data_IF_245759124114
#
_entry.id   IF_245759124114
#
_cell.length_a   1.000
_cell.length_b   1.000
_cell.length_c   1.000
_cell.angle_alpha   90.00
_cell.angle_beta   90.00
_cell.angle_gamma   90.00
#
_symmetry.space_group_name_H-M   'P 1'
#
loop_
_entity.id
_entity.type
_entity.pdbx_description
1 polymer ?
#
# COMPACT_ATOMS: atom_id res chain seq x y z
N UNK A 1 -4.13 -6.44 14.37
CA UNK A 1 -5.39 -6.62 15.38
C UNK A 1 -6.26 -5.71 15.40
N UNK A 2 -7.44 -5.74 14.85
CA UNK A 2 -8.16 -4.55 15.30
C UNK A 2 -9.04 -5.44 16.90
N UNK A 3 -8.12 -4.04 17.46
CA UNK A 3 -8.56 -4.30 19.24
C UNK A 3 -9.91 -3.38 19.24
N UNK A 4 -10.73 -3.12 18.47
CA UNK A 4 -12.19 -1.89 18.54
C UNK A 4 -13.31 -2.97 18.18
N UNK A 5 -13.73 -3.44 19.65
CA UNK A 5 -14.88 -4.50 19.28
C UNK A 5 -15.92 -4.22 18.68
N UNK A 6 -16.21 -2.84 18.46
CA UNK A 6 -17.04 -2.53 17.72
C UNK A 6 -17.09 -2.83 15.91
N UNK A 7 -16.18 -2.98 15.51
CA UNK A 7 -16.26 -3.65 14.10
C UNK A 7 -16.63 -5.21 13.86
N UNK A 8 -16.25 -5.48 15.22
CA UNK A 8 -16.88 -6.93 15.33
C UNK A 8 -18.32 -7.53 15.37
N UNK A 9 -19.18 -8.11 14.41
CA UNK A 9 -20.38 -8.26 14.68
C UNK A 9 -20.47 -9.36 15.60
N UNK A 10 -21.85 -8.73 16.75
CA UNK A 10 -22.26 -9.24 17.46
C UNK A 10 -22.95 -10.92 17.38
N UNK A 11 -22.71 -11.53 18.34
CA UNK A 11 -23.38 -13.03 18.28
C UNK A 11 -25.11 -12.98 17.40
N UNK A 12 -25.82 -12.26 17.43
CA UNK A 12 -26.84 -12.26 17.08
C UNK A 12 -27.01 -12.10 15.82
N UNK A 13 -25.81 -11.13 15.32
CA UNK A 13 -25.78 -10.58 13.80
C UNK A 13 -25.11 -11.07 12.97
N UNK A 14 -24.59 -12.10 13.74
CA UNK A 14 -23.65 -13.24 12.99
C UNK A 14 -24.56 -14.27 12.78
N UNK A 15 -25.63 -14.65 13.69
CA UNK A 15 -25.94 -15.44 13.50
C UNK A 15 -27.29 -15.32 12.18
N UNK A 16 -28.00 -13.84 12.27
CA UNK A 16 -28.74 -13.43 11.24
C UNK A 16 -28.05 -13.53 9.76
N UNK A 17 -26.24 -13.23 9.92
CA UNK A 17 -25.79 -13.00 8.87
C UNK A 17 -25.67 -14.50 8.09
N UNK A 18 -25.75 -15.77 8.95
CA UNK A 18 -25.75 -16.81 8.20
C UNK A 18 -26.85 -17.62 8.17
N UNK A 19 -27.94 -17.12 8.28
CA UNK A 19 -29.53 -17.52 8.25
C UNK A 19 -30.04 -17.24 6.81
N UNK A 20 -29.45 -16.02 6.95
CA UNK A 20 -29.49 -15.28 5.30
C UNK A 20 -28.67 -16.11 4.45
N UNK A 21 -29.01 -16.22 2.57
CA UNK A 21 -28.16 -16.55 1.77
C UNK A 21 -27.36 -15.58 1.30
N UNK A 22 -25.91 -15.83 0.98
CA UNK A 22 -25.25 -14.61 0.69
C UNK A 22 -25.75 -14.06 -1.10
N UNK A 23 -26.18 -12.81 -0.78
CA UNK A 23 -27.17 -11.76 -1.80
C UNK A 23 -27.42 -10.23 -1.03
N UNK A 24 -28.41 -9.79 -1.49
CA UNK A 24 -28.76 -8.25 -1.06
C UNK A 24 -29.35 -8.24 0.31
N UNK A 25 -29.99 -9.44 0.85
CA UNK A 25 -30.34 -9.75 2.44
C UNK A 25 -29.00 -9.34 3.02
N UNK A 26 -27.90 -10.17 3.06
CA UNK A 26 -26.62 -10.16 3.66
C UNK A 26 -26.30 -8.56 3.60
N UNK A 27 -26.48 -7.97 2.40
CA UNK A 27 -25.67 -6.42 2.16
C UNK A 27 -26.59 -5.60 3.11
N UNK A 28 -27.77 -6.17 3.16
CA UNK A 28 -28.64 -5.04 4.03
C UNK A 28 -28.81 -5.08 5.19
N UNK A 29 -27.84 -6.42 5.93
CA UNK A 29 -27.51 -6.29 7.08
C UNK A 29 -26.59 -5.74 7.66
N UNK A 30 -25.27 -6.10 6.38
CA UNK A 30 -24.06 -4.98 6.96
C UNK A 30 -24.54 -3.88 6.95
N UNK A 31 -25.11 -3.63 6.02
CA UNK A 31 -25.52 -1.38 5.95
C UNK A 31 -25.65 -1.07 7.20
N UNK A 32 -27.00 -1.83 7.67
CA UNK A 32 -27.44 -1.78 8.96
C UNK A 32 -26.71 -1.46 10.32
N UNK A 33 -25.60 -2.79 9.87
CA UNK A 33 -24.84 -2.52 11.20
C UNK A 33 -23.74 -1.26 11.13
N UNK A 34 -23.00 -1.47 9.85
CA UNK A 34 -21.94 0.12 9.51
C UNK A 34 -22.40 1.01 9.02
N UNK A 35 -24.29 1.34 9.68
CA UNK A 35 -24.16 2.80 9.63
C UNK A 35 -23.82 3.62 10.81
N UNK A 36 -23.89 3.15 12.21
CA UNK A 36 -22.95 4.43 13.04
C UNK A 36 -21.02 4.18 12.70
N UNK A 37 -21.17 3.58 12.20
CA UNK A 37 -19.41 3.00 11.98
C UNK A 37 -18.78 4.28 11.24
N UNK A 38 -17.60 4.64 11.28
CA UNK A 38 -16.66 5.69 10.09
C UNK A 38 -16.22 4.68 9.08
N UNK A 39 -16.98 3.64 7.85
CA UNK A 39 -16.80 3.47 6.74
C UNK A 39 -16.93 4.19 5.80
N UNK A 40 -16.24 4.92 4.84
CA UNK A 40 -16.69 5.90 3.74
C UNK A 40 -15.67 4.73 2.17
N UNK A 41 -15.42 3.56 2.46
CA UNK A 41 -14.82 2.65 1.56
C UNK A 41 -16.20 1.48 1.29
N UNK A 42 -15.77 1.26 -0.06
CA UNK A 42 -17.08 0.12 -0.79
C UNK A 42 -16.13 -0.78 -1.74
N UNK A 43 -16.61 -1.91 -1.65
CA UNK A 43 -16.37 -3.10 -2.82
C UNK A 43 -16.42 -2.26 -4.16
N UNK A 44 -15.62 -2.76 -5.02
CA UNK A 44 -16.43 -2.16 -6.62
C UNK A 44 -17.99 -2.27 -7.20
N UNK A 45 -18.67 -3.39 -6.40
CA UNK A 45 -20.05 -3.40 -6.40
C UNK A 45 -20.75 -2.38 -5.54
N UNK A 46 -20.14 -1.80 -4.87
CA UNK A 46 -20.25 -0.38 -4.26
C UNK A 46 -21.12 -1.33 -2.61
N UNK A 47 -20.80 -2.53 -2.33
CA UNK A 47 -21.56 -3.11 -1.30
C UNK A 47 -20.07 -2.81 0.00
N UNK A 48 -20.81 -2.89 1.10
CA UNK A 48 -19.91 -3.09 2.71
C UNK A 48 -18.40 -4.24 2.51
N UNK A 49 -18.05 -3.51 3.10
CA UNK A 49 -16.76 -4.50 3.00
C UNK A 49 -16.64 -5.36 4.65
N UNK A 50 -16.83 -6.60 4.08
CA UNK A 50 -16.85 -7.33 5.17
C UNK A 50 -15.40 -8.35 5.15
N UNK A 51 -15.30 -9.28 6.24
CA UNK A 51 -14.44 -10.28 6.12
C UNK A 51 -14.73 -11.36 6.71
N UNK A 52 -15.29 -12.62 6.01
CA UNK A 52 -15.80 -14.11 6.31
C UNK A 52 -15.12 -14.63 7.40
N UNK A 53 -13.52 -14.76 7.22
CA UNK A 53 -12.62 -15.46 7.62
C UNK A 53 -12.58 -14.91 9.50
N UNK A 54 -12.49 -13.36 9.66
CA UNK A 54 -12.20 -12.42 10.55
C UNK A 54 -13.82 -12.39 11.45
N UNK A 55 -15.02 -12.41 10.86
CA UNK A 55 -15.73 -12.39 10.83
C UNK A 55 -16.15 -10.76 11.43
N UNK A 56 -15.99 -9.82 10.85
CA UNK A 56 -15.82 -8.41 10.69
C UNK A 56 -16.21 -7.36 10.05
N UNK A 57 -16.49 -6.54 9.63
CA UNK A 57 -16.67 -5.56 9.23
C UNK A 57 -15.13 -4.86 9.03
N UNK A 58 -14.68 -4.31 7.88
CA UNK A 58 -13.63 -4.00 7.65
C UNK A 58 -13.48 -2.18 7.61
N UNK A 59 -12.55 -1.51 8.75
CA UNK A 59 -12.53 -0.54 8.69
C UNK A 59 -12.00 -0.23 7.06
N UNK A 60 -11.99 1.28 7.25
CA UNK A 60 -11.23 1.98 6.20
C UNK A 60 -9.88 1.61 6.08
N UNK A 61 -9.35 1.24 4.76
CA UNK A 61 -7.98 0.79 4.69
C UNK A 61 -6.83 -0.29 5.01
N UNK A 62 -8.36 -1.03 5.91
CA UNK A 62 -8.09 -2.27 6.24
C UNK A 62 -8.36 -3.60 5.31
N UNK A 63 -7.03 -4.63 5.04
CA UNK A 63 -7.21 -5.72 4.34
C UNK A 63 -7.01 -7.05 4.90
N UNK A 64 -7.38 -8.23 4.58
CA UNK A 64 -7.05 -9.30 5.22
C UNK A 64 -5.69 -10.16 4.27
N UNK A 65 -4.77 -10.36 5.36
CA UNK A 65 -3.99 -11.04 4.62
C UNK A 65 -3.75 -12.49 5.15
N UNK A 66 -3.69 -13.00 3.70
CA UNK A 66 -4.33 -14.56 3.81
C UNK A 66 -2.85 -15.42 4.61
N UNK A 67 -1.60 -14.95 4.34
CA UNK A 67 -0.48 -15.43 5.03
C UNK A 67 -0.50 -15.52 6.22
N UNK A 68 -1.07 -14.18 6.85
CA UNK A 68 -0.63 -13.93 8.27
C UNK A 68 -2.60 -14.58 9.23
N UNK A 69 -3.33 -14.82 8.15
CA UNK A 69 -4.65 -14.95 8.22
C UNK A 69 -5.70 -13.93 9.38
N UNK A 70 -4.92 -12.90 9.21
CA UNK A 70 -5.63 -11.80 9.89
C UNK A 70 -5.71 -10.46 9.04
N UNK A 71 -6.94 -9.82 9.71
CA UNK A 71 -7.29 -8.43 9.40
C UNK A 71 -6.09 -7.43 9.69
N UNK A 72 -5.75 -6.83 8.75
CA UNK A 72 -4.68 -5.62 9.40
C UNK A 72 -4.79 -4.14 9.15
N UNK A 73 -4.86 -3.39 9.87
CA UNK A 73 -5.19 -2.60 9.97
C UNK A 73 -4.14 -1.15 9.10
N UNK A 74 -5.00 -0.64 7.79
CA UNK A 74 -4.32 0.21 6.49
C UNK A 74 -2.93 -0.19 5.99
N UNK A 75 -3.57 -1.77 6.04
CA UNK A 75 -2.48 -2.63 5.25
C UNK A 75 -1.91 -1.79 4.12
N UNK A 76 -0.42 -2.08 4.18
CA UNK A 76 0.31 -1.62 2.70
C UNK A 76 0.75 -2.78 1.99
N UNK A 77 1.26 -3.78 2.66
CA UNK A 77 1.86 -5.13 2.48
C UNK A 77 2.09 -6.22 3.57
N UNK A 78 2.25 -7.84 3.04
CA UNK A 78 3.20 -8.46 4.00
C UNK A 78 4.40 -8.39 3.38
N UNK A 79 5.28 -8.79 4.07
CA UNK A 79 6.69 -8.14 3.98
C UNK A 79 7.52 -9.81 4.18
N UNK A 80 7.79 -10.40 3.31
CA UNK A 80 8.85 -11.92 3.74
C UNK A 80 10.03 -11.49 4.31
N UNK A 81 10.72 -10.35 4.20
CA UNK A 81 11.86 -10.58 4.47
C UNK A 81 11.82 -10.12 6.16
N UNK A 82 10.83 -9.51 6.91
CA UNK A 82 10.41 -9.13 8.14
C UNK A 82 9.30 -10.08 8.52
N UNK A 83 8.99 -11.47 7.89
CA UNK A 83 7.94 -12.52 8.29
C UNK A 83 6.79 -11.83 8.56
N UNK A 84 6.04 -10.48 8.48
CA UNK A 84 5.00 -9.79 8.49
C UNK A 84 4.70 -8.81 8.25
N UNK A 85 3.63 -8.37 8.53
CA UNK A 85 2.38 -7.63 7.46
C UNK A 85 3.04 -6.18 8.06
N UNK A 86 3.62 -4.94 7.14
CA UNK A 86 3.12 -3.53 7.27
C UNK A 86 2.30 -3.10 7.13
N UNK A 87 1.62 -2.09 8.22
CA UNK A 87 0.39 -1.72 8.05
C UNK A 87 0.67 -0.61 9.73
N UNK A 88 -0.82 -0.06 9.86
CA UNK A 88 -1.05 1.45 10.69
C UNK A 88 -0.12 1.10 11.95
N UNK A 89 0.21 0.02 12.47
CA UNK A 89 1.16 0.33 14.27
C UNK A 89 2.53 0.04 13.29
N UNK A 90 2.98 -0.30 12.47
CA UNK A 90 4.46 -0.36 12.14
C UNK A 90 4.96 0.03 10.86
N UNK A 91 4.06 1.18 10.04
CA UNK A 91 5.07 1.35 9.12
C UNK A 91 6.01 2.64 8.93
N UNK A 92 5.87 3.14 10.30
CA UNK A 92 6.74 3.88 10.42
C UNK A 92 8.12 3.47 10.74
N UNK A 93 7.95 2.48 12.05
CA UNK A 93 9.17 1.45 11.84
C UNK A 93 9.85 1.05 10.59
N UNK A 94 9.15 0.79 9.55
CA UNK A 94 9.37 -0.02 8.62
C UNK A 94 10.37 0.92 7.30
N UNK A 95 9.42 2.16 7.90
CA UNK A 95 10.29 3.59 6.73
C UNK A 95 11.86 4.15 7.21
N UNK A 96 11.56 3.86 9.05
CA UNK A 96 12.93 4.29 9.73
C UNK A 96 13.80 2.87 9.31
N UNK A 97 13.46 1.64 9.26
CA UNK A 97 14.43 0.58 8.81
C UNK A 97 15.18 0.72 7.55
N UNK A 98 14.25 1.13 6.23
CA UNK A 98 14.40 1.25 5.02
C UNK A 98 15.59 2.38 5.26
N UNK A 99 15.21 4.12 5.52
CA UNK A 99 16.35 4.74 5.97
C UNK A 99 17.43 4.58 6.47
N UNK A 100 17.50 3.68 7.88
CA UNK A 100 18.48 3.46 8.63
C UNK A 100 19.81 2.48 7.58
N UNK A 101 18.99 1.18 6.88
CA UNK A 101 19.65 0.25 6.28
C UNK A 101 20.18 1.07 5.10
N UNK A 102 19.52 1.86 4.25
CA UNK A 102 20.14 2.47 3.50
C UNK A 102 21.26 3.38 3.66
N UNK A 103 21.08 4.29 4.80
CA UNK A 103 22.78 5.01 5.56
C UNK A 103 23.58 4.25 5.49
N UNK A 104 23.54 2.92 5.96
CA UNK A 104 24.14 1.87 6.92
C UNK A 104 24.91 1.06 5.29
N UNK A 105 24.30 0.95 4.12
CA UNK A 105 24.71 0.35 2.76
C UNK A 105 25.68 1.71 2.42
N UNK A 106 25.55 3.13 2.06
CA UNK A 106 26.00 4.18 1.87
C UNK A 106 27.18 4.49 2.48
N UNK A 107 27.29 4.32 3.83
CA UNK A 107 28.37 4.36 4.71
C UNK A 107 29.83 2.91 3.96
N UNK A 108 29.19 1.68 4.57
CA UNK A 108 30.21 0.91 3.51
C UNK A 108 30.63 0.74 2.47
N UNK A 109 29.55 1.33 1.40
CA UNK A 109 29.96 1.46 -0.18
C UNK A 109 31.04 2.95 -0.34
N UNK A 110 30.96 3.80 0.56
CA UNK A 110 31.69 4.75 0.32
C UNK A 110 33.29 4.40 1.33
N UNK A 111 32.90 3.73 2.44
CA UNK A 111 34.53 3.49 3.22
C UNK A 111 35.15 2.31 2.33
N UNK A 112 34.59 1.55 1.55
CA UNK A 112 34.87 0.60 0.54
C UNK A 112 35.66 1.00 -0.49
N UNK A 113 35.01 2.21 -1.09
CA UNK A 113 35.37 2.46 -2.33
C UNK A 113 36.45 3.19 -2.38
N UNK A 114 36.59 3.94 -1.29
CA UNK A 114 38.38 4.44 -0.66
C UNK A 114 39.46 3.18 -0.56
N UNK A 115 38.93 2.36 -0.21
CA UNK A 115 39.98 0.78 -0.23
C UNK A 115 40.13 0.07 -1.32
N UNK A 116 39.04 0.52 -1.86
CA UNK A 116 39.15 -0.26 -3.50
C UNK A 116 40.06 0.25 -4.29
N UNK A 117 39.91 2.10 -4.40
CA UNK A 117 41.03 2.46 -4.86
C UNK A 117 42.13 2.93 -4.74
N UNK A 118 42.40 2.68 -3.52
CA UNK A 118 44.08 2.71 -2.80
C UNK A 118 44.28 1.39 -3.29
N UNK A 119 43.33 0.22 -3.21
CA UNK A 119 43.72 -0.82 -4.06
C UNK A 119 43.85 -1.03 -5.07
N UNK A 120 43.76 -1.16 -6.28
CA UNK A 120 43.62 -1.15 -7.43
C UNK A 120 44.53 0.28 -7.81
N UNK A 121 44.94 1.42 -7.23
CA UNK A 121 45.60 2.21 -7.79
C UNK A 121 47.27 2.19 -7.61
N UNK A 122 47.11 1.62 -6.11
CA UNK A 122 48.75 2.01 -5.68
C UNK A 122 49.42 0.50 -6.03
N UNK A 123 50.15 0.55 -7.29
CA UNK A 123 51.06 -0.24 -7.06
C UNK A 123 52.06 -0.41 -6.64
N UNK A 124 52.42 -1.56 -5.71
CA UNK A 124 53.62 -2.09 -4.92
C UNK A 124 53.75 -1.65 -3.80
N UNK A 125 53.62 0.04 -3.74
CA UNK A 125 54.43 0.34 -2.46
C UNK A 125 53.02 0.96 -0.98
N UNK A 126 51.82 0.80 -1.35
CA UNK A 126 50.90 1.32 -0.38
C UNK A 126 50.60 -0.20 0.18
N UNK A 127 50.76 -1.55 -0.61
CA UNK A 127 50.22 -2.78 -0.42
C UNK A 127 51.39 -3.52 0.84
N UNK A 128 52.49 -2.80 1.02
CA UNK A 128 53.29 -2.99 2.13
C UNK A 128 52.82 -2.28 3.17
N UNK A 129 52.39 -1.49 3.39
CA UNK A 129 51.41 -1.08 4.33
C UNK A 129 49.94 -1.29 4.65
N UNK A 130 49.21 -1.64 3.84
CA UNK A 130 48.25 -2.11 4.03
C UNK A 130 48.05 -4.23 4.43
N UNK A 131 49.14 -4.19 4.25
CA UNK A 131 49.89 -5.62 4.61
C UNK A 131 49.62 -6.34 5.82
N UNK A 132 50.59 -5.12 6.65
CA UNK A 132 50.94 -5.10 7.93
C UNK A 132 49.63 -4.55 8.70
N UNK A 133 48.81 -3.65 8.43
CA UNK A 133 47.62 -3.33 9.02
C UNK A 133 46.07 -4.80 9.16
N UNK A 134 46.30 -5.52 8.08
CA UNK A 134 45.42 -6.39 7.69
C UNK A 134 46.41 -7.92 8.66
N UNK A 135 47.22 -7.49 9.16
CA UNK A 135 47.24 -8.89 10.19
C UNK A 135 47.56 -10.39 9.18
N UNK A 136 48.39 -10.50 8.28
CA UNK A 136 48.95 -11.61 7.40
C UNK A 136 47.94 -12.02 6.75
N UNK A 137 46.44 -11.33 6.04
CA UNK A 137 45.86 -12.19 5.30
C UNK A 137 46.37 -11.75 4.04
N UNK A 138 46.47 -12.73 2.92
CA UNK A 138 46.83 -13.66 2.02
C UNK A 138 46.46 -12.14 1.16
N UNK A 139 47.03 -11.75 0.12
CA UNK A 139 46.69 -10.35 -0.60
C UNK A 139 45.45 -10.28 -1.61
N UNK A 140 45.51 -11.93 -2.01
CA UNK A 140 44.59 -12.10 -3.08
C UNK A 140 42.95 -12.49 -1.98
N UNK A 141 42.62 -12.72 -0.68
CA UNK A 141 42.16 -12.76 0.15
C UNK A 141 41.40 -11.39 0.33
N UNK A 142 41.95 -10.56 1.27
CA UNK A 142 41.72 -9.11 1.15
C UNK A 142 41.07 -9.03 0.02
N UNK A 143 41.42 -8.76 -1.14
CA UNK A 143 41.00 -8.24 -2.12
C UNK A 143 39.48 -8.46 -2.66
N UNK A 144 39.72 -10.02 -2.74
CA UNK A 144 38.34 -10.73 -2.85
C UNK A 144 37.40 -10.03 -1.85
N UNK A 145 37.36 -10.16 -0.07
CA UNK A 145 36.41 -9.39 0.41
C UNK A 145 35.88 -7.85 0.37
N UNK A 146 37.05 -7.43 0.08
CA UNK A 146 36.99 -5.50 -0.54
C UNK A 146 35.62 -5.83 -1.31
N UNK A 147 36.14 -6.07 -2.42
CA UNK A 147 35.68 -6.42 -3.52
C UNK A 147 34.23 -7.04 -3.42
N UNK A 148 34.06 -7.94 -3.04
CA UNK A 148 32.35 -8.20 -2.73
C UNK A 148 31.69 -7.65 -1.62
N UNK A 149 32.27 -6.98 -0.76
CA UNK A 149 31.87 -5.99 0.43
C UNK A 149 31.20 -4.69 -0.56
N UNK A 150 31.80 -4.12 -1.52
CA UNK A 150 31.69 -3.37 -2.24
C UNK A 150 30.28 -2.95 -3.22
N UNK A 151 30.49 -4.19 -3.57
CA UNK A 151 29.44 -4.85 -4.86
C UNK A 151 28.32 -4.49 -4.03
N UNK A 152 28.54 -6.10 -3.12
CA UNK A 152 26.91 -6.11 -2.29
C UNK A 152 26.25 -4.89 -1.80
N UNK A 153 27.32 -4.23 -0.82
CA UNK A 153 26.76 -2.99 -0.61
C UNK A 153 26.37 -1.93 -1.30
N UNK A 154 26.99 -1.87 -2.53
CA UNK A 154 26.11 -0.72 -3.62
C UNK A 154 25.04 -1.36 -4.15
N UNK A 155 24.86 -2.59 -4.35
CA UNK A 155 23.56 -3.22 -4.82
C UNK A 155 22.73 -3.25 -3.94
N UNK A 156 22.73 -3.27 -2.57
CA UNK A 156 21.76 -2.97 -2.05
C UNK A 156 21.07 -1.42 -1.75
N UNK A 157 22.26 -0.55 -1.65
CA UNK A 157 21.75 1.00 -1.92
C UNK A 157 21.31 0.91 -2.20
N UNK A 158 21.06 0.39 -3.86
CA UNK A 158 20.55 1.28 -4.90
C UNK A 158 19.29 0.45 -5.07
N UNK A 159 18.88 -0.60 -4.53
CA UNK A 159 17.46 -1.71 -4.03
C UNK A 159 16.68 -0.62 -3.15
N UNK A 160 17.89 -0.56 -1.79
CA UNK A 160 16.88 0.23 -0.85
C UNK A 160 16.65 1.88 -1.24
N UNK A 161 17.23 2.24 -1.97
CA UNK A 161 16.66 3.49 -1.85
C UNK A 161 15.68 4.05 -2.80
N UNK A 162 15.60 3.01 -4.41
CA UNK A 162 14.70 2.80 -4.67
C UNK A 162 12.90 2.38 -4.05
N UNK A 163 13.09 1.83 -3.03
CA UNK A 163 12.13 1.28 -2.04
C UNK A 163 11.96 2.29 -1.53
N UNK A 164 13.17 3.50 -0.61
CA UNK A 164 12.50 4.26 0.41
C UNK A 164 12.05 5.20 0.14
N UNK A 165 12.17 5.57 -1.14
CA UNK A 165 12.18 6.69 -2.49
C UNK A 165 10.94 6.52 -2.61
N UNK A 166 9.98 5.09 -3.40
CA UNK A 166 8.83 4.91 -3.37
C UNK A 166 7.85 5.23 -2.13
N UNK A 167 8.40 4.60 -1.20
CA UNK A 167 7.86 4.64 -0.14
C UNK A 167 7.07 6.23 0.63
N UNK A 168 8.31 7.01 0.60
CA UNK A 168 8.52 8.43 0.51
C UNK A 168 7.40 9.17 -0.44
N UNK A 169 7.19 8.54 -1.91
CA UNK A 169 6.18 9.25 -2.42
C UNK A 169 4.56 8.57 -2.18
N UNK A 170 4.12 7.34 -1.42
CA UNK A 170 3.44 6.76 -1.63
C UNK A 170 3.26 7.75 -0.12
N UNK A 171 3.60 8.04 1.26
CA UNK A 171 3.60 8.93 2.25
C UNK A 171 3.57 10.37 2.00
N UNK A 172 3.48 10.92 1.06
CA UNK A 172 3.36 12.18 0.52
C UNK A 172 1.83 12.48 0.16
N UNK A 173 1.73 11.00 -0.85
CA UNK A 173 0.09 10.62 -1.75
C UNK A 173 -0.82 10.56 -0.80
N UNK A 174 -0.20 10.16 1.02
CA UNK A 174 -1.23 9.20 1.67
C UNK A 174 -1.61 7.78 1.22
N UNK A 175 -1.02 7.43 0.23
CA UNK A 175 -1.49 5.67 0.14
C UNK A 175 -0.89 5.00 0.56
N UNK A 176 -1.48 3.26 0.63
CA UNK A 176 -0.86 2.20 0.86
C UNK A 176 -0.39 1.92 -0.69
N UNK A 177 0.43 0.49 -0.67
CA UNK A 177 1.33 0.11 -1.76
C UNK A 177 -0.16 -0.53 -2.57
N UNK A 178 -1.03 -1.05 -1.55
CA UNK A 178 -2.36 -1.80 -1.86
C UNK A 178 -3.24 -0.33 -2.67
N UNK A 179 -3.41 0.48 -2.12
CA UNK A 179 -3.99 1.99 -2.41
C UNK A 179 -3.45 2.38 -4.07
N UNK A 180 -2.03 2.03 -4.02
CA UNK A 180 -1.32 2.35 -5.11
C UNK A 180 -1.92 1.36 -6.50
N UNK A 181 -1.78 0.38 -6.25
CA UNK A 181 -2.14 -0.53 -7.32
C UNK A 181 -3.69 -0.83 -7.39
N UNK A 182 -4.62 -0.74 -6.47
CA UNK A 182 -5.88 -0.47 -6.80
C UNK A 182 -6.36 0.67 -5.47
N UNK A 183 -7.22 1.48 -6.53
CA UNK A 183 -7.88 2.82 -6.15
C UNK A 183 -8.95 2.59 -4.54
N UNK A 184 -8.90 3.23 -3.99
CA UNK A 184 -10.09 3.00 -2.92
C UNK A 184 -11.67 3.19 -3.71
N UNK A 185 -12.69 2.78 -3.57
CA UNK A 185 -13.63 3.18 -4.00
C UNK A 185 -14.41 3.46 -2.90
N UNK A 186 -15.10 4.81 -3.31
CA UNK A 186 -15.79 5.64 -2.17
C UNK A 186 -17.69 5.19 -3.01
N UNK A 187 -18.75 6.35 -1.81
CA UNK A 187 -19.87 6.29 -2.22
C UNK A 187 -20.00 6.99 -3.59
N UNK A 188 -19.27 7.85 -4.17
CA UNK A 188 -19.07 8.55 -5.03
C UNK A 188 -18.30 8.05 -6.14
N UNK A 189 -17.73 6.81 -5.99
CA UNK A 189 -16.52 6.20 -7.16
C UNK A 189 -15.41 6.18 -6.58
N UNK A 190 -14.41 6.11 -7.37
CA UNK A 190 -13.05 5.62 -7.26
C UNK A 190 -12.02 6.95 -7.21
N UNK A 191 -11.67 7.21 -5.90
CA UNK A 191 -10.84 8.19 -6.17
C UNK A 191 -9.61 7.65 -5.22
N UNK A 192 -8.25 8.26 -6.07
CA UNK A 192 -6.85 8.11 -5.70
C UNK A 192 -6.12 8.37 -4.45
N UNK A 193 -7.16 9.88 -4.28
CA UNK A 193 -6.51 11.11 -3.71
C UNK A 193 -7.62 10.98 -2.21
N UNK A 194 -8.48 10.00 -2.30
CA UNK A 194 -9.38 10.57 -0.99
C UNK A 194 -9.26 10.54 0.47
N UNK A 195 -7.72 10.07 0.61
CA UNK A 195 -7.13 10.08 2.34
C UNK A 195 -5.80 11.01 1.90
N UNK A 196 -5.55 12.01 0.83
CA UNK A 196 -4.54 12.88 0.89
C UNK A 196 -5.27 14.48 1.69
N UNK A 197 -4.63 14.66 2.43
CA UNK A 197 -4.90 15.76 3.17
C UNK A 197 -3.84 16.95 2.91
N UNK A 198 -2.82 16.81 1.87
CA UNK A 198 -1.70 17.50 1.86
C UNK A 198 -0.10 17.00 2.31
N UNK A 199 0.45 17.34 1.57
CA UNK A 199 1.98 16.40 2.12
C UNK A 199 2.41 16.48 3.35
N UNK A 200 2.49 17.92 3.77
CA UNK A 200 2.73 18.20 5.42
C UNK A 200 2.07 17.53 6.52
N UNK A 201 0.58 17.36 6.14
CA UNK A 201 -0.32 16.64 6.79
C UNK A 201 -0.22 14.83 6.78
N UNK A 202 0.13 14.10 5.43
CA UNK A 202 0.47 13.18 4.94
C UNK A 202 1.79 13.01 5.86
N UNK A 203 2.65 13.47 5.97
CA UNK A 203 3.84 13.03 6.96
C UNK A 203 3.52 12.64 8.35
N UNK A 204 2.80 13.68 9.12
CA UNK A 204 2.34 13.84 10.19
C UNK A 204 1.21 12.98 10.61
N UNK A 205 0.34 11.84 9.90
CA UNK A 205 -0.33 11.31 9.84
C UNK A 205 0.73 9.37 10.15
N UNK A 206 1.87 9.43 9.54
CA UNK A 206 2.40 8.44 10.07
C UNK A 206 3.77 8.88 11.04
N UNK A 207 3.87 9.76 10.89
CA UNK A 207 5.40 9.87 12.02
C UNK A 207 5.21 10.72 13.18
N UNK A 208 3.59 11.56 13.17
CA UNK A 208 3.65 12.08 14.43
C UNK A 208 3.48 13.71 14.12
N UNK A 209 2.85 14.71 15.14
CA UNK A 209 3.07 15.81 15.06
C UNK A 209 4.58 16.39 15.16
N UNK A 210 5.56 15.50 16.12
CA UNK A 210 6.07 16.07 17.42
C UNK A 210 7.49 15.97 16.23
N UNK A 211 8.26 16.47 15.12
CA UNK A 211 9.53 16.31 14.27
C UNK A 211 10.90 15.69 15.23
N UNK A 212 10.63 15.91 16.18
CA UNK A 212 12.01 15.29 17.37
C UNK A 212 11.71 14.18 17.33
N UNK A 213 10.73 13.36 17.29
CA UNK A 213 10.45 11.76 16.82
C UNK A 213 10.63 11.11 15.63
N UNK A 214 10.79 11.73 14.41
CA UNK A 214 10.66 11.44 13.48
C UNK A 214 11.81 9.99 12.98
N UNK A 215 12.98 10.29 13.52
CA UNK A 215 14.13 9.34 13.12
C UNK A 215 13.95 8.63 14.56
N UNK A 216 12.77 8.89 15.49
CA UNK A 216 13.35 7.73 16.36
C UNK A 216 12.50 6.75 16.62
N UNK A 217 12.42 5.47 16.76
CA UNK A 217 11.65 4.21 16.66
C UNK A 217 10.67 3.80 17.80
N UNK A 218 9.77 5.36 17.82
CA UNK A 218 8.80 5.51 18.62
C UNK A 218 7.48 5.40 17.78
N UNK A 219 6.22 4.77 18.54
CA UNK A 219 5.44 4.80 18.11
C UNK A 219 4.22 5.79 18.21
N UNK A 220 4.26 6.88 16.85
CA UNK A 220 3.76 7.70 17.10
C UNK A 220 2.32 8.38 16.05
N UNK A 221 2.49 7.68 15.01
CA UNK A 221 1.16 7.52 13.73
C UNK A 221 -0.06 8.71 14.24
N UNK A 222 -0.49 9.23 13.97
CA UNK A 222 -1.60 9.80 14.47
C UNK A 222 -2.66 8.40 13.98
N UNK A 223 -3.60 8.83 14.64
CA UNK A 223 -5.34 8.65 15.11
C UNK A 223 -5.22 6.85 15.12
N UNK A 224 -6.16 6.11 15.31
CA UNK A 224 -6.67 4.95 15.79
C UNK A 224 -6.10 3.32 14.66
N UNK A 225 -5.93 4.31 13.65
CA UNK A 225 -6.04 3.32 12.47
C UNK A 225 -7.37 2.56 11.92
N UNK A 226 -8.09 2.78 12.23
CA UNK A 226 -9.82 2.71 11.73
C UNK A 226 -10.45 3.64 11.14
N UNK A 227 -10.37 5.18 11.56
CA UNK A 227 -10.70 6.11 11.78
C UNK A 227 -9.49 7.35 10.58
N UNK A 228 -10.08 7.24 9.38
CA UNK A 228 -9.00 8.41 8.58
C UNK A 228 -9.76 9.36 7.73
N UNK A 229 -9.25 10.73 8.52
CA UNK A 229 -9.95 11.83 7.89
C UNK A 229 -9.66 11.70 6.09
N UNK A 230 -10.81 12.04 5.49
CA UNK A 230 -10.99 12.33 3.93
C UNK A 230 -10.98 13.53 3.44
N UNK A 231 -10.63 13.98 2.04
CA UNK A 231 -10.79 15.30 1.78
C UNK A 231 -12.46 15.29 0.96
N UNK A 232 -13.39 13.91 1.06
CA UNK A 232 -14.15 14.05 0.72
C UNK A 232 -15.71 14.12 1.67
N UNK A 233 -15.60 14.64 2.83
CA UNK A 233 -16.15 14.78 4.07
C UNK A 233 -17.38 15.80 3.82
N UNK A 234 -16.93 16.70 2.73
CA UNK A 234 -17.76 17.68 2.54
C UNK A 234 -18.57 17.41 1.21
N UNK A 235 -18.78 15.99 0.90
CA UNK A 235 -19.94 16.04 -0.12
C UNK A 235 -20.71 14.82 0.47
N UNK A 236 -20.80 14.52 1.70
CA UNK A 236 -21.58 13.53 1.88
C UNK A 236 -22.54 14.30 2.80
N UNK A 237 -23.99 14.77 2.60
CA UNK A 237 -24.72 15.16 3.67
C UNK A 237 -25.34 14.36 4.63
N UNK A 238 -25.38 12.92 4.88
CA UNK A 238 -25.68 11.79 5.19
C UNK A 238 -24.98 11.24 6.30
N UNK A 239 -24.08 11.66 6.83
CA UNK A 239 -22.68 11.42 7.73
C UNK A 239 -23.07 12.21 9.11
N UNK A 240 -23.50 11.30 10.30
CA UNK A 240 -22.73 12.47 11.83
C UNK A 240 -21.69 12.72 11.78
N UNK A 241 -21.55 13.72 11.35
CA UNK A 241 -20.29 14.86 12.75
C UNK A 241 -19.81 14.44 13.02
N UNK A 242 -18.79 13.56 13.32
CA UNK A 242 -18.17 13.16 14.83
C UNK A 242 -17.62 14.71 15.37
N UNK A 243 -17.98 14.65 16.82
CA UNK A 243 -17.56 15.89 17.33
C UNK A 243 -16.28 15.82 17.89
N UNK A 244 -15.03 16.28 17.43
CA UNK A 244 -13.97 16.55 17.56
C UNK A 244 -13.50 17.76 17.45
N UNK A 245 -13.31 18.35 18.87
CA UNK A 245 -12.59 19.50 18.69
C UNK A 245 -12.49 20.64 18.03
N UNK A 246 -13.32 21.78 18.75
CA UNK A 246 -13.69 23.38 18.25
C UNK A 246 -12.32 23.75 18.91
N UNK A 247 -11.97 24.55 17.88
CA UNK A 247 -10.96 25.83 18.26
C UNK A 247 -11.56 26.71 17.19
N UNK A 248 -11.96 28.10 17.73
CA UNK A 248 -12.09 28.69 16.44
C UNK A 248 -11.47 30.04 16.39
N UNK A 249 -10.23 30.17 15.27
CA UNK A 249 -9.47 30.73 14.77
C UNK A 249 -9.00 31.04 13.48
N UNK A 250 -9.15 31.11 12.65
CA UNK A 250 -8.67 31.68 11.36
C UNK A 250 -9.52 31.56 9.89
N UNK A 251 -10.50 32.75 10.01
CA UNK A 251 -10.73 32.71 8.52
C UNK A 251 -10.28 33.77 7.55
N UNK A 252 -9.47 32.85 6.99
CA UNK A 252 -8.92 33.31 5.71
C UNK A 252 -9.45 32.54 4.64
N UNK A 253 -9.90 33.60 3.57
CA UNK A 253 -11.17 33.24 2.61
C UNK A 253 -9.73 32.24 1.13
N UNK A 254 -10.55 31.27 1.37
CA UNK A 254 -10.42 30.72 -0.05
C UNK A 254 -11.03 30.65 -0.69
N UNK A 255 -10.95 30.76 -1.80
CA UNK A 255 -11.65 31.05 -3.16
C UNK A 255 -12.02 30.13 -3.99
N UNK A 256 -13.53 29.64 -3.93
CA UNK A 256 -14.25 28.49 -4.60
C UNK A 256 -13.88 28.95 -6.09
N UNK A 257 -13.18 28.30 -6.45
CA UNK A 257 -13.34 27.83 -8.15
C UNK A 257 -13.56 26.73 -8.55
N UNK A 258 -15.08 27.26 -8.90
CA UNK A 258 -16.34 26.49 -9.61
C UNK A 258 -15.35 26.21 -11.17
N UNK A 259 -14.97 24.77 -11.31
CA UNK A 259 -14.42 24.39 -12.46
C UNK A 259 -15.96 24.39 -13.23
N UNK A 260 -15.82 24.82 -15.33
CA UNK A 260 -16.85 24.70 -15.76
C UNK A 260 -17.05 23.48 -16.35
N UNK A 261 -18.52 22.98 -16.15
CA UNK A 261 -18.72 22.00 -16.75
C UNK A 261 -18.64 22.23 -18.38
N UNK A 262 -17.53 21.87 -19.06
CA UNK A 262 -18.08 21.54 -20.62
C UNK A 262 -19.04 20.82 -20.86
N UNK A 263 -19.33 20.76 -21.66
CA UNK A 263 -20.77 19.70 -22.31
C UNK A 263 -19.99 19.07 -22.98
N UNK A 264 -20.23 17.40 -23.16
CA UNK A 264 -20.02 16.64 -23.82
C UNK A 264 -19.83 16.76 -25.62
N UNK A 265 -19.04 17.25 -26.09
CA UNK A 265 -19.46 17.15 -27.68
C UNK A 265 -19.85 16.03 -28.22
N UNK A 266 -20.69 16.24 -29.20
CA UNK A 266 -21.88 14.89 -29.84
C UNK A 266 -21.43 13.88 -30.59
N UNK A 267 -19.66 14.10 -30.81
CA UNK A 267 -18.75 12.91 -31.23
C UNK A 267 -18.74 11.80 -30.54
N UNK A 268 -19.59 11.86 -29.20
CA UNK A 268 -18.99 10.65 -28.11
C UNK A 268 -20.16 9.71 -27.66
N UNK A 269 -21.65 10.33 -28.16
CA UNK A 269 -22.27 9.37 -28.07
C UNK A 269 -22.42 8.91 -29.03
N UNK A 270 -22.17 8.76 -30.54
CA UNK A 270 -22.50 7.56 -31.53
C UNK A 270 -21.76 6.76 -31.35
N UNK A 271 -20.84 6.52 -30.34
CA UNK A 271 -20.68 5.24 -30.15
C UNK A 271 -20.34 4.16 -28.69
N UNK A 272 -21.66 4.65 -28.29
CA UNK A 272 -22.31 3.72 -27.35
C UNK A 272 -23.65 3.13 -27.66
N UNK A 273 -24.18 3.62 -28.82
CA UNK A 273 -25.24 2.54 -29.56
C UNK A 273 -25.51 1.62 -30.78
N UNK A 274 -23.59 1.19 -30.87
CA UNK A 274 -23.45 0.40 -31.85
C UNK A 274 -23.64 -1.15 -31.64
N UNK A 275 -24.54 -2.28 -31.37
CA UNK A 275 -24.76 -3.77 -31.23
C UNK A 275 -23.95 -4.12 -32.18
N UNK A 276 -23.10 -4.54 -32.57
CA UNK A 276 -22.66 -5.90 -33.39
C UNK A 276 -24.16 -7.46 -33.29
N UNK A 277 -24.46 -7.16 -34.51
CA UNK A 277 -25.33 -8.62 -34.52
C UNK A 277 -24.37 -9.55 -35.64
N UNK A 278 -24.60 -10.51 -34.99
CA UNK A 278 -24.17 -11.57 -35.22
C UNK A 278 -25.17 -12.54 -36.58
N UNK A 279 -25.21 -12.31 -37.62
CA UNK A 279 -25.99 -13.43 -38.02
C UNK A 279 -24.84 -14.34 -38.40
N UNK A 280 -25.62 -15.76 -38.36
CA UNK A 280 -25.01 -16.68 -38.82
C UNK A 280 -25.13 -16.95 -40.05
N UNK A 281 -24.27 -17.85 -40.85
CA UNK A 281 -24.50 -18.17 -42.16
C UNK A 281 -23.56 -19.84 -42.16
N UNK A 282 -24.19 -20.79 -42.62
CA UNK A 282 -23.70 -22.23 -42.73
C UNK A 282 -22.78 -22.41 -43.80
N UNK A 283 -21.81 -23.48 -44.10
CA UNK A 283 -21.30 -24.02 -44.75
C UNK A 283 -19.93 -24.85 -44.53
N UNK A 284 -20.08 -26.32 -44.77
CA UNK A 284 -19.56 -27.38 -44.78
C UNK A 284 -18.21 -27.79 -45.23
N UNK A 285 -17.37 -28.48 -44.89
CA UNK A 285 -16.75 -29.62 -45.21
C UNK A 285 -15.10 -29.13 -45.01
N UNK A 286 -14.73 -30.73 -44.13
CA UNK A 286 -13.73 -31.90 -44.42
C UNK A 286 -12.58 -31.81 -43.89
N UNK A 287 -12.19 -33.01 -43.72
CA UNK A 287 -10.95 -33.42 -43.56
C UNK A 287 -9.59 -32.64 -42.49
N UNK A 288 -9.48 -34.08 -41.26
CA UNK A 288 -8.61 -34.96 -40.96
C UNK A 288 -6.91 -34.15 -40.99
N UNK A 289 -6.56 -33.92 -39.10
CA UNK A 289 -5.33 -34.75 -39.24
C UNK A 289 -5.10 -34.43 -37.35
N UNK A 290 -4.69 -35.73 -36.83
CA UNK A 290 -4.12 -36.07 -35.73
C UNK A 290 -3.14 -35.17 -35.31
N UNK A 291 -3.29 -34.83 -33.66
CA UNK A 291 -2.13 -35.52 -32.55
C UNK A 291 -1.17 -34.54 -31.61
N UNK A 292 -1.96 -34.68 -30.31
CA UNK A 292 -0.73 -34.36 -29.74
C UNK A 292 -1.12 -33.99 -28.15
N UNK A 293 -1.90 -34.28 -27.73
CA UNK A 293 -1.72 -34.24 -26.06
C UNK A 293 -1.07 -32.86 -25.37
N UNK A 294 -0.82 -32.09 -24.67
CA UNK A 294 -0.88 -31.02 -23.31
C UNK A 294 -1.63 -30.59 -22.53
N UNK A 295 -1.52 -30.94 -21.19
CA UNK A 295 -2.79 -30.44 -20.05
C UNK A 295 -2.27 -29.23 -19.87
N UNK A 296 -2.96 -27.97 -19.65
CA UNK A 296 -3.42 -26.99 -19.10
C UNK A 296 -3.24 -26.78 -18.19
N UNK A 297 -2.67 -26.01 -17.52
CA UNK A 297 -2.64 -25.58 -16.07
C UNK A 297 -3.92 -24.00 -15.91
N UNK A 298 -4.58 -24.79 -14.90
CA UNK A 298 -5.55 -24.07 -14.93
C UNK A 298 -5.20 -22.65 -13.50
N UNK A 299 -5.07 -21.42 -13.99
CA UNK A 299 -5.15 -20.63 -12.73
C UNK A 299 -6.23 -20.20 -12.56
N UNK A 300 -6.76 -20.54 -11.13
CA UNK A 300 -7.85 -20.27 -10.63
C UNK A 300 -7.46 -19.42 -9.95
N UNK A 301 -8.60 -17.73 -10.52
CA UNK A 301 -8.92 -16.64 -9.95
C UNK A 301 -9.44 -16.29 -8.62
N UNK A 302 -8.99 -16.50 -7.21
CA UNK A 302 -9.76 -16.42 -6.18
C UNK A 302 -9.25 -15.25 -5.50
N UNK A 303 -9.91 -13.98 -5.38
CA UNK A 303 -10.39 -13.03 -4.27
C UNK A 303 -9.62 -12.47 -3.65
#
# INVERSE_FOLDING_TARGET
MTREKRFHLSYSDKELLEREDRGESQQEILRRIAKDLPIYTRTNSGAIRFCDRCQLLKPDRCHHCSVCDKCILKMDHHCPWVNNCVGFSNYKYFMLFLAYSLLYCLFITATDLRFFIKFWTAGGRAHFRLREYLNGLPDTQAKFHILFLFFSASMFSVSLASLFTYHCWLVCKNRSTLEAVRSPVFRHGTDKNGFSLGVSKNFRQVFGDEVKYWPIPVFSSLGDGCSFPTCLVNLDPEQPVSPTGSNPANKSAAEVRQFPSKPLRDSQSRLLTSTPSWTESDSAADKDKKGASNPGMTIENEA
#
